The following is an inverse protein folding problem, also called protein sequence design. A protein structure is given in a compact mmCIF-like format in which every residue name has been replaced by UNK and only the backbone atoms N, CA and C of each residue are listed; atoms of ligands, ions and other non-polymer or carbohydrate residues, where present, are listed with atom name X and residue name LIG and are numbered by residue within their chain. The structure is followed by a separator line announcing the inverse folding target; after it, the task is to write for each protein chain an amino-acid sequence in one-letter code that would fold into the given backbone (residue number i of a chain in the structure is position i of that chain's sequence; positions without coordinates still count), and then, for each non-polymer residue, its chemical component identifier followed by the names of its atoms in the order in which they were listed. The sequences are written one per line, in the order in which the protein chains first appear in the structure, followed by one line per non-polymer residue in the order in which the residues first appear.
data_IF_525101949009
#
_entry.id   IF_525101949009
#
_cell.length_a   1.000
_cell.length_b   1.000
_cell.length_c   1.000
_cell.angle_alpha   90.00
_cell.angle_beta   90.00
_cell.angle_gamma   90.00
#
_symmetry.space_group_name_H-M   'P 1'
#
loop_
_entity.id
_entity.type
_entity.pdbx_description
1 polymer ?
#
# COMPACT_ATOMS: atom_id res chain seq x y z
N UNK A 1 7.33 27.83 1.37
CA UNK A 1 6.58 28.55 2.41
C UNK A 1 5.38 29.55 2.39
N UNK A 2 6.34 30.58 1.60
CA UNK A 2 5.49 32.01 1.06
C UNK A 2 5.19 32.04 -0.19
N UNK A 3 4.12 32.55 -0.54
CA UNK A 3 3.17 32.40 -2.10
C UNK A 3 2.09 31.31 -2.12
N UNK A 4 2.41 30.51 -1.67
CA UNK A 4 1.29 29.59 -1.94
C UNK A 4 0.42 29.33 -0.91
N UNK A 5 -1.10 29.45 -1.22
CA UNK A 5 -2.20 29.14 -0.67
C UNK A 5 -2.22 28.53 0.82
N UNK A 6 -3.27 28.62 1.68
CA UNK A 6 -3.34 28.30 2.60
C UNK A 6 -3.43 26.70 2.37
N UNK A 7 -2.97 25.76 3.40
CA UNK A 7 -3.45 24.07 3.27
C UNK A 7 -4.52 23.98 2.69
N UNK A 8 -6.01 24.76 3.99
CA UNK A 8 -7.20 24.55 3.39
C UNK A 8 -7.98 24.95 2.18
N UNK A 9 -7.66 25.80 1.42
CA UNK A 9 -7.86 26.41 -0.22
C UNK A 9 -7.26 25.27 -0.90
N UNK A 10 -6.32 24.64 -0.76
CA UNK A 10 -5.91 23.82 -1.38
C UNK A 10 -5.93 22.15 -1.61
N UNK A 11 -6.68 21.88 -0.36
CA UNK A 11 -7.61 20.89 -0.36
C UNK A 11 -8.99 21.18 -0.92
N UNK A 12 -9.37 22.18 -0.65
CA UNK A 12 -10.91 22.73 -1.22
C UNK A 12 -10.61 22.84 -2.87
N UNK A 13 -9.69 22.86 -3.21
CA UNK A 13 -9.32 23.29 -5.02
C UNK A 13 -9.09 21.78 -5.66
N UNK A 14 -8.48 20.88 -4.55
CA UNK A 14 -8.34 19.16 -4.79
C UNK A 14 -9.68 18.65 -4.54
N UNK A 15 -10.56 18.92 -3.98
CA UNK A 15 -11.61 18.20 -3.81
C UNK A 15 -12.68 18.60 -4.83
N UNK A 16 -12.93 20.24 -5.33
CA UNK A 16 -13.67 20.60 -6.17
C UNK A 16 -13.30 19.93 -7.82
N UNK A 17 -11.65 19.62 -8.01
CA UNK A 17 -11.16 18.65 -9.11
C UNK A 17 -11.55 17.34 -8.95
N UNK A 18 -11.53 16.66 -7.74
CA UNK A 18 -12.25 15.09 -7.23
C UNK A 18 -13.89 15.22 -7.90
N UNK A 19 -14.14 14.70 -8.88
CA UNK A 19 -15.43 14.72 -9.07
C UNK A 19 -16.12 13.27 -8.32
N UNK A 20 -17.41 13.10 -7.57
CA UNK A 20 -18.10 12.22 -7.26
C UNK A 20 -17.65 11.11 -7.20
N UNK A 21 -17.54 10.54 -5.54
CA UNK A 21 -17.46 9.20 -5.93
C UNK A 21 -18.07 8.07 -6.42
N UNK A 22 -17.32 7.36 -7.14
CA UNK A 22 -18.33 6.27 -8.47
C UNK A 22 -18.03 5.17 -7.21
N UNK A 23 -19.74 5.05 -7.20
CA UNK A 23 -20.15 3.69 -6.32
C UNK A 23 -19.64 2.33 -6.96
N UNK A 24 -18.90 1.77 -6.29
CA UNK A 24 -18.19 -0.02 -6.37
C UNK A 24 -16.89 0.39 -6.81
N UNK A 25 -16.46 1.53 -6.67
CA UNK A 25 -15.34 2.14 -7.37
C UNK A 25 -13.89 1.81 -5.86
N UNK A 26 -13.49 0.37 -5.61
CA UNK A 26 -12.52 0.67 -4.86
C UNK A 26 -10.69 0.84 -5.13
N UNK A 27 -9.95 1.33 -4.17
CA UNK A 27 -8.52 1.79 -4.74
C UNK A 27 -8.44 0.41 -5.68
N UNK A 28 -7.08 0.41 -6.69
CA UNK A 28 -6.85 -0.97 -7.10
C UNK A 28 -6.25 -1.45 -6.37
N UNK A 29 -6.53 -2.56 -6.00
CA UNK A 29 -5.43 -3.44 -4.94
C UNK A 29 -4.29 -4.33 -5.14
N UNK A 30 -4.60 -4.35 -7.00
CA UNK A 30 -3.96 -5.77 -7.55
C UNK A 30 -1.78 -5.42 -7.04
N UNK A 31 -1.22 -4.23 -7.09
CA UNK A 31 0.04 -4.15 -6.33
C UNK A 31 -0.06 -4.37 -5.45
N UNK A 32 -0.17 -3.81 -4.45
CA UNK A 32 -0.74 -4.39 -2.42
C UNK A 32 -0.91 -5.61 -2.34
N UNK A 33 -1.42 -6.24 -3.11
CA UNK A 33 -2.05 -7.83 -2.50
C UNK A 33 -1.01 -8.95 -3.65
N UNK A 34 -0.13 -8.58 -4.27
CA UNK A 34 1.09 -9.02 -4.57
C UNK A 34 1.94 -8.65 -4.14
N UNK A 35 2.49 -8.00 -3.30
CA UNK A 35 3.58 -7.44 -2.71
C UNK A 35 3.39 -8.17 -1.08
N UNK A 36 1.87 -8.49 -0.81
CA UNK A 36 1.28 -8.68 0.23
C UNK A 36 2.06 -10.51 0.40
N UNK A 37 1.00 -11.21 -0.41
CA UNK A 37 1.69 -12.69 -1.03
C UNK A 37 3.10 -13.22 -0.94
N UNK A 38 3.73 -11.74 -1.63
CA UNK A 38 5.34 -12.33 -2.30
C UNK A 38 5.77 -12.03 -1.06
N UNK A 39 5.86 -11.13 0.02
CA UNK A 39 6.41 -10.75 1.30
C UNK A 39 6.70 -11.99 1.98
N UNK A 40 5.22 -12.46 2.45
CA UNK A 40 4.48 -13.52 3.37
C UNK A 40 5.33 -15.01 2.85
N UNK A 41 5.42 -15.31 1.52
CA UNK A 41 5.81 -16.60 0.96
C UNK A 41 8.11 -16.39 1.16
N UNK A 42 8.24 -15.22 1.12
CA UNK A 42 10.03 -14.88 1.60
C UNK A 42 9.39 -15.27 3.04
N UNK A 43 8.96 -14.98 3.79
CA UNK A 43 8.78 -15.29 5.20
C UNK A 43 9.11 -16.75 5.79
N UNK A 44 7.98 -17.44 5.02
CA UNK A 44 7.60 -18.73 4.60
C UNK A 44 8.74 -19.16 4.84
N UNK A 45 9.64 -19.31 3.77
CA UNK A 45 10.26 -19.79 2.81
C UNK A 45 11.65 -20.00 4.33
N UNK A 46 11.91 -18.81 3.91
CA UNK A 46 13.19 -18.55 4.94
C UNK A 46 13.40 -18.73 6.42
N UNK A 47 12.00 -18.95 6.95
CA UNK A 47 11.57 -19.61 8.62
C UNK A 47 11.33 -21.08 8.43
N UNK A 48 10.89 -21.46 7.47
CA UNK A 48 11.56 -22.87 6.83
C UNK A 48 12.64 -23.52 6.77
N UNK A 49 13.26 -22.52 6.19
CA UNK A 49 14.65 -22.73 6.01
C UNK A 49 15.58 -22.87 6.94
N UNK A 50 15.38 -21.92 8.09
CA UNK A 50 15.84 -21.87 9.12
C UNK A 50 15.60 -22.81 10.10
N UNK A 51 14.14 -23.20 9.90
CA UNK A 51 14.44 -24.53 11.19
C UNK A 51 14.85 -25.87 10.22
N UNK A 52 14.39 -25.93 9.25
CA UNK A 52 15.51 -27.46 8.64
C UNK A 52 16.97 -27.33 8.97
N UNK A 53 17.28 -26.23 8.45
CA UNK A 53 19.03 -26.48 9.46
C UNK A 53 19.01 -26.44 10.70
N UNK A 54 18.28 -25.62 11.39
CA UNK A 54 18.24 -26.37 12.81
C UNK A 54 18.06 -27.34 13.41
N UNK A 55 17.07 -28.32 13.02
CA UNK A 55 17.16 -29.58 12.75
C UNK A 55 17.77 -30.35 12.57
N UNK A 56 18.38 -30.76 11.14
CA UNK A 56 19.35 -31.25 10.02
C UNK A 56 20.38 -31.22 10.18
N UNK A 57 21.04 -29.86 10.60
CA UNK A 57 22.06 -29.78 11.28
C UNK A 57 22.70 -29.81 12.10
#
# INVERSE_FOLDING_TARGET
MFGRPPIEERIAARQRERGPLKPGTVFPHGPAKMLFFFGFGVVIVTHLIALSMYFFT
#
